data_IF_934877418639
#
_entry.id   IF_934877418639
#
_cell.length_a   1.000
_cell.length_b   1.000
_cell.length_c   1.000
_cell.angle_alpha   90.00
_cell.angle_beta   90.00
_cell.angle_gamma   90.00
#
_symmetry.space_group_name_H-M   'P 1'
#
loop_
_entity.id
_entity.type
_entity.pdbx_description
1 polymer ?
#
# COMPACT_ATOMS: atom_id res chain seq x y z
N UNK A 1 -21.45 28.62 -7.04
CA UNK A 1 -21.01 27.00 -7.44
C UNK A 1 -21.63 27.00 -8.53
N UNK A 2 -20.83 26.21 -9.41
CA UNK A 2 -21.18 26.31 -11.25
C UNK A 2 -21.45 24.27 -11.05
N UNK A 3 -22.70 24.00 -11.64
CA UNK A 3 -22.91 22.72 -11.85
C UNK A 3 -22.94 22.02 -13.35
N UNK A 4 -22.17 20.96 -13.60
CA UNK A 4 -21.94 20.38 -15.14
C UNK A 4 -22.44 19.25 -14.82
N UNK A 5 -23.50 18.91 -15.28
CA UNK A 5 -24.76 17.74 -15.25
C UNK A 5 -25.08 16.82 -16.55
N UNK A 6 -25.04 15.53 -16.43
CA UNK A 6 -25.57 14.65 -17.64
C UNK A 6 -24.83 14.88 -18.77
N UNK A 7 -23.31 15.62 -19.08
CA UNK A 7 -22.59 15.92 -20.54
C UNK A 7 -22.05 15.04 -21.06
N UNK A 8 -22.04 14.89 -21.62
CA UNK A 8 -20.58 14.27 -22.63
C UNK A 8 -19.58 15.42 -22.98
N UNK A 9 -18.31 15.13 -22.22
CA UNK A 9 -17.79 15.85 -22.77
C UNK A 9 -15.97 15.43 -23.00
N UNK A 10 -15.56 15.41 -24.14
CA UNK A 10 -14.48 14.75 -25.32
C UNK A 10 -13.40 15.29 -25.44
N UNK A 11 -13.49 16.85 -25.27
CA UNK A 11 -12.51 18.03 -25.58
C UNK A 11 -11.33 17.61 -24.80
N UNK A 12 -10.23 17.92 -24.73
CA UNK A 12 -8.90 18.75 -24.33
C UNK A 12 -9.18 19.29 -23.65
N UNK A 13 -8.99 19.73 -22.11
CA UNK A 13 -8.93 20.36 -20.83
C UNK A 13 -10.44 21.33 -21.00
N UNK A 14 -11.36 20.20 -21.12
CA UNK A 14 -13.50 20.51 -20.99
C UNK A 14 -13.38 21.31 -19.75
N UNK A 15 -12.84 21.38 -18.59
CA UNK A 15 -13.28 22.35 -17.60
C UNK A 15 -12.27 22.73 -16.92
N UNK A 16 -11.05 22.77 -17.72
CA UNK A 16 -9.71 23.73 -17.15
C UNK A 16 -9.96 25.06 -16.08
N UNK A 17 -9.09 24.91 -15.18
CA UNK A 17 -9.28 26.49 -14.37
C UNK A 17 -10.58 26.62 -13.52
N UNK A 18 -11.51 25.91 -13.12
CA UNK A 18 -12.82 25.52 -12.98
C UNK A 18 -12.59 25.56 -11.48
N UNK A 19 -13.14 26.65 -11.19
CA UNK A 19 -13.57 26.55 -8.99
C UNK A 19 -15.06 26.81 -9.02
N UNK A 20 -15.19 25.94 -7.63
CA UNK A 20 -15.91 25.47 -7.13
C UNK A 20 -17.14 25.21 -8.15
N UNK A 21 -16.88 24.24 -8.57
CA UNK A 21 -17.72 23.48 -9.18
C UNK A 21 -18.41 21.85 -9.13
N UNK A 22 -19.30 21.48 -9.47
CA UNK A 22 -19.69 19.81 -9.19
C UNK A 22 -20.65 19.73 -10.36
N UNK A 23 -19.29 18.43 -11.23
CA UNK A 23 -19.65 17.61 -12.36
C UNK A 23 -20.58 16.57 -11.39
N UNK A 24 -21.82 16.36 -11.92
CA UNK A 24 -22.94 15.08 -12.04
C UNK A 24 -23.15 14.12 -13.08
N UNK A 25 -22.74 13.23 -12.81
CA UNK A 25 -23.86 11.90 -14.25
C UNK A 25 -23.02 12.49 -15.08
N UNK A 26 -21.80 12.57 -15.87
CA UNK A 26 -21.06 13.24 -16.61
C UNK A 26 -20.45 12.24 -17.07
N UNK A 27 -19.64 11.83 -18.46
CA UNK A 27 -19.52 11.20 -19.23
C UNK A 27 -17.66 11.96 -19.88
N UNK A 28 -16.97 11.29 -20.31
CA UNK A 28 -15.58 12.01 -20.53
C UNK A 28 -15.16 10.57 -21.32
N UNK A 29 -15.39 10.75 -22.62
CA UNK A 29 -15.45 10.01 -23.62
C UNK A 29 -16.34 11.03 -24.57
N UNK A 30 -15.22 10.57 -26.10
CA UNK A 30 -15.84 10.52 -27.18
C UNK A 30 -14.74 10.96 -28.81
N UNK A 31 -14.75 11.14 -29.53
CA UNK A 31 -14.14 10.99 -30.77
C UNK A 31 -13.22 12.00 -30.81
N UNK A 32 -13.56 13.40 -29.99
CA UNK A 32 -12.02 14.50 -30.01
C UNK A 32 -11.38 13.99 -29.18
N UNK A 33 -11.07 12.52 -28.47
CA UNK A 33 -10.07 11.70 -27.65
C UNK A 33 -9.26 13.07 -27.23
N UNK A 34 -9.44 13.86 -26.20
CA UNK A 34 -9.52 14.47 -25.29
C UNK A 34 -8.39 14.48 -24.16
N UNK A 35 -7.79 14.82 -23.50
CA UNK A 35 -7.27 14.77 -22.18
C UNK A 35 -7.07 15.72 -20.97
N UNK A 36 -7.15 15.53 -19.85
CA UNK A 36 -6.40 16.72 -18.86
C UNK A 36 -7.95 17.45 -18.65
N UNK A 37 -8.45 16.30 -18.69
CA UNK A 37 -10.46 17.64 -18.51
C UNK A 37 -10.89 18.20 -17.25
N UNK A 38 -9.98 17.67 -16.19
CA UNK A 38 -10.31 18.81 -14.82
C UNK A 38 -8.30 19.01 -14.92
N UNK A 39 -8.34 19.99 -15.02
CA UNK A 39 -6.70 20.77 -14.77
C UNK A 39 -6.50 21.81 -14.52
N UNK A 40 -5.86 22.36 -13.45
CA UNK A 40 -5.22 23.76 -12.70
C UNK A 40 -6.60 24.05 -12.20
N UNK A 41 -7.36 22.82 -11.54
CA UNK A 41 -8.59 23.38 -10.82
C UNK A 41 -9.20 23.37 -9.17
N UNK A 42 -10.21 24.28 -8.49
CA UNK A 42 -9.83 24.03 -6.90
C UNK A 42 -11.53 23.66 -6.66
N UNK A 43 -11.83 23.11 -5.82
CA UNK A 43 -12.74 23.31 -5.02
C UNK A 43 -13.62 22.48 -6.27
N UNK A 44 -13.49 21.36 -6.24
CA UNK A 44 -13.90 20.19 -7.79
C UNK A 44 -14.63 19.15 -6.69
N UNK A 45 -16.31 18.91 -7.14
CA UNK A 45 -17.06 17.32 -6.92
C UNK A 45 -17.21 16.66 -8.05
N UNK A 46 -17.39 15.30 -7.93
CA UNK A 46 -16.94 14.20 -9.20
C UNK A 46 -18.07 13.44 -8.14
N UNK A 47 -19.30 13.44 -8.92
CA UNK A 47 -20.19 12.10 -8.80
C UNK A 47 -21.18 11.91 -9.29
N UNK A 48 -20.83 10.26 -9.69
CA UNK A 48 -21.49 9.22 -10.37
C UNK A 48 -20.74 9.10 -12.01
N UNK A 49 -19.54 9.73 -12.25
CA UNK A 49 -18.75 10.34 -13.61
C UNK A 49 -18.30 8.79 -14.00
N UNK A 50 -17.75 9.12 -15.39
CA UNK A 50 -17.64 7.79 -16.62
C UNK A 50 -16.51 8.19 -17.23
N UNK A 51 -15.33 8.05 -16.77
CA UNK A 51 -14.34 8.34 -17.54
C UNK A 51 -13.32 7.44 -18.04
N UNK A 52 -13.18 7.88 -19.49
CA UNK A 52 -12.58 6.74 -20.25
C UNK A 52 -11.70 7.53 -21.31
N UNK A 53 -10.85 9.15 -21.13
CA UNK A 53 -10.29 9.47 -21.71
C UNK A 53 -8.88 9.86 -19.99
N UNK A 54 -7.88 10.43 -20.82
CA UNK A 54 -6.42 10.34 -20.58
C UNK A 54 -6.60 11.52 -19.20
N UNK A 55 -5.47 11.44 -18.13
CA UNK A 55 -5.34 12.45 -17.29
C UNK A 55 -6.04 13.14 -17.45
N UNK A 56 -7.63 12.57 -16.17
CA UNK A 56 -9.01 13.25 -15.99
C UNK A 56 -8.38 14.47 -14.93
N UNK A 57 -7.77 14.17 -13.88
CA UNK A 57 -7.47 15.26 -12.54
C UNK A 57 -5.59 15.66 -12.42
N UNK A 58 -5.61 16.97 -12.66
CA UNK A 58 -4.21 17.29 -12.48
C UNK A 58 -4.16 18.54 -12.35
N UNK A 59 -2.99 18.91 -10.76
CA UNK A 59 -3.20 20.37 -10.13
C UNK A 59 -4.29 20.70 -9.90
N UNK A 60 -4.86 19.68 -9.28
CA UNK A 60 -6.52 19.94 -8.24
C UNK A 60 -6.17 20.09 -7.28
N UNK A 61 -6.75 21.18 -6.63
CA UNK A 61 -6.75 21.33 -4.94
C UNK A 61 -8.31 21.59 -4.13
N UNK A 62 -8.55 20.07 -3.10
CA UNK A 62 -10.05 20.04 -2.97
C UNK A 62 -10.38 19.38 -3.80
N UNK A 63 -10.60 18.28 -4.00
CA UNK A 63 -10.92 17.38 -4.72
C UNK A 63 -11.75 16.38 -4.28
N UNK A 64 -13.11 15.88 -4.63
CA UNK A 64 -13.79 14.70 -4.17
C UNK A 64 -14.47 14.10 -5.53
N UNK A 65 -14.55 12.64 -5.07
CA UNK A 65 -14.71 11.77 -6.23
C UNK A 65 -15.83 11.06 -5.23
N UNK A 66 -17.10 10.84 -5.98
CA UNK A 66 -17.85 9.86 -5.48
C UNK A 66 -18.44 9.03 -6.57
N UNK A 67 -19.13 7.27 -5.88
CA UNK A 67 -19.19 6.41 -7.31
C UNK A 67 -18.81 6.51 -8.44
N UNK A 68 -17.77 6.84 -9.04
CA UNK A 68 -17.36 6.75 -10.59
C UNK A 68 -16.74 5.68 -11.46
N UNK A 69 -16.56 5.72 -12.33
CA UNK A 69 -15.57 4.49 -12.94
C UNK A 69 -14.50 5.81 -13.94
N UNK A 70 -13.13 5.05 -13.56
CA UNK A 70 -12.11 5.20 -14.55
C UNK A 70 -11.64 4.26 -15.18
N UNK A 71 -11.91 3.76 -16.18
CA UNK A 71 -11.59 2.92 -17.28
C UNK A 71 -9.81 2.53 -17.63
N UNK A 72 -9.31 1.79 -17.88
CA UNK A 72 -8.19 1.33 -17.96
C UNK A 72 -7.54 2.40 -18.97
N UNK A 73 -8.55 3.33 -19.97
CA UNK A 73 -7.74 4.16 -21.42
C UNK A 73 -7.26 5.58 -20.28
N UNK A 74 -7.76 5.73 -18.95
CA UNK A 74 -7.57 7.04 -18.35
C UNK A 74 -6.15 7.50 -17.84
N UNK A 75 -5.14 6.24 -17.94
CA UNK A 75 -3.74 5.92 -18.03
C UNK A 75 -2.84 6.51 -16.97
N UNK A 76 -2.85 7.85 -16.62
CA UNK A 76 -2.36 9.15 -15.36
C UNK A 76 -3.27 9.42 -14.80
N UNK A 77 -4.49 8.69 -13.60
CA UNK A 77 -5.49 9.78 -13.15
C UNK A 77 -5.92 10.64 -12.45
N UNK A 78 -4.54 10.52 -11.72
CA UNK A 78 -4.63 11.84 -10.48
C UNK A 78 -3.01 11.69 -10.40
N UNK A 79 -2.89 13.36 -10.85
CA UNK A 79 -1.22 13.55 -10.35
C UNK A 79 -1.32 15.00 -9.71
N UNK A 80 0.10 15.21 -8.97
CA UNK A 80 0.20 16.62 -7.87
C UNK A 80 -0.73 17.35 -7.62
N UNK A 81 -1.92 16.73 -6.68
CA UNK A 81 -2.91 17.04 -7.07
C UNK A 81 -3.17 17.07 -5.10
N UNK A 82 -4.09 17.81 -4.52
CA UNK A 82 -3.86 17.67 -2.79
C UNK A 82 -5.82 17.97 -2.51
N UNK A 83 -5.40 17.27 -1.32
CA UNK A 83 -6.85 17.32 -0.49
C UNK A 83 -7.90 16.82 -1.05
N UNK A 84 -7.41 15.59 -1.57
CA UNK A 84 -8.39 14.45 -2.33
C UNK A 84 -9.15 13.18 -1.90
N UNK A 85 -10.19 13.24 -1.82
CA UNK A 85 -11.19 12.35 -1.34
C UNK A 85 -11.92 11.47 -2.55
N UNK A 86 -11.82 9.85 -2.48
CA UNK A 86 -12.14 8.85 -3.46
C UNK A 86 -12.75 7.86 -2.67
N UNK A 87 -14.32 7.73 -2.81
CA UNK A 87 -14.80 6.70 -1.94
C UNK A 87 -16.01 5.97 -3.42
N UNK A 88 -16.08 4.96 -3.12
CA UNK A 88 -16.98 4.49 -4.18
C UNK A 88 -16.69 3.95 -5.51
N UNK A 89 -15.40 4.04 -5.64
CA UNK A 89 -14.76 4.19 -7.52
C UNK A 89 -14.20 3.04 -7.65
N UNK A 90 -13.96 2.69 -9.11
CA UNK A 90 -13.19 2.37 -9.92
C UNK A 90 -12.36 2.97 -10.44
N UNK A 91 -10.88 2.66 -10.14
CA UNK A 91 -9.83 3.25 -10.51
C UNK A 91 -9.08 2.32 -11.88
N UNK A 92 -9.37 2.02 -12.66
CA UNK A 92 -8.69 1.61 -13.51
C UNK A 92 -7.62 1.89 -14.21
N UNK A 93 -6.32 1.87 -14.23
CA UNK A 93 -5.21 2.74 -14.78
C UNK A 93 -3.87 2.35 -15.05
N UNK A 94 -3.08 2.64 -16.18
CA UNK A 94 -1.96 2.56 -15.81
C UNK A 94 -1.16 3.33 -14.06
N UNK A 95 -1.35 4.44 -14.32
CA UNK A 95 -1.21 5.38 -13.03
C UNK A 95 -1.86 5.91 -12.47
N UNK A 96 -1.82 6.24 -11.13
CA UNK A 96 -2.76 6.97 -10.10
C UNK A 96 -2.17 7.35 -9.22
N UNK A 97 -2.36 8.86 -8.51
CA UNK A 97 -2.13 9.31 -7.33
C UNK A 97 -0.63 9.44 -7.21
N UNK A 98 0.34 10.37 -8.49
CA UNK A 98 1.31 10.62 -8.44
C UNK A 98 1.58 12.02 -7.91
N UNK A 99 2.31 11.99 -7.09
CA UNK A 99 2.88 13.27 -6.29
C UNK A 99 1.88 14.25 -5.61
N UNK A 100 0.92 13.40 -4.92
CA UNK A 100 -0.44 14.13 -4.54
C UNK A 100 0.00 13.81 -2.90
N UNK A 101 -1.28 14.73 -2.40
CA UNK A 101 -1.01 14.96 -1.04
C UNK A 101 -2.29 14.76 -0.15
N UNK A 102 -2.35 14.40 1.17
CA UNK A 102 -3.52 14.34 1.56
C UNK A 102 -4.63 13.45 1.05
N UNK A 103 -4.60 12.85 1.19
CA UNK A 103 -5.27 11.19 0.34
C UNK A 103 -5.94 10.76 1.07
N UNK A 104 -7.20 10.50 1.29
CA UNK A 104 -8.55 9.95 1.20
C UNK A 104 -9.39 9.01 0.62
N UNK A 105 -8.62 7.63 0.36
CA UNK A 105 -9.48 6.13 -0.54
C UNK A 105 -10.68 5.70 0.48
N UNK A 106 -11.74 5.25 -0.19
CA UNK A 106 -12.52 4.49 0.58
C UNK A 106 -13.11 3.82 -0.52
N UNK A 107 -13.65 2.58 0.25
CA UNK A 107 -14.86 1.00 -0.43
C UNK A 107 -14.24 1.67 -2.22
N UNK A 108 -12.94 1.46 -2.44
CA UNK A 108 -12.96 1.54 -4.20
C UNK A 108 -11.84 0.08 -4.38
N UNK A 109 -11.86 -0.16 -6.02
CA UNK A 109 -11.88 -1.04 -6.46
C UNK A 109 -10.49 -0.46 -7.59
N UNK A 110 -9.35 -0.99 -7.23
CA UNK A 110 -8.31 -0.22 -7.73
C UNK A 110 -7.29 -1.33 -8.34
N UNK A 111 -7.08 -0.95 -9.68
CA UNK A 111 -6.41 -2.03 -10.96
C UNK A 111 -5.36 -0.95 -11.41
N UNK A 112 -4.19 -1.06 -11.45
CA UNK A 112 -3.46 -0.08 -11.58
C UNK A 112 -1.59 -0.59 -11.37
N UNK A 113 -0.84 -0.66 -12.33
CA UNK A 113 0.39 -1.31 -12.79
C UNK A 113 1.05 -0.58 -11.64
N UNK A 114 1.08 0.99 -11.22
CA UNK A 114 1.79 2.32 -10.87
C UNK A 114 0.53 2.81 -9.68
N UNK A 115 0.59 2.99 -8.61
CA UNK A 115 -0.14 3.20 -8.18
C UNK A 115 0.35 4.32 -6.79
N UNK A 116 0.08 5.66 -6.68
CA UNK A 116 0.54 5.96 -5.11
C UNK A 116 2.07 6.46 -4.77
N UNK A 117 2.06 6.89 -6.12
CA UNK A 117 4.23 7.28 -5.46
C UNK A 117 4.61 8.49 -5.17
N UNK A 118 5.27 8.89 -4.09
CA UNK A 118 5.69 9.89 -3.58
C UNK A 118 4.51 10.58 -3.18
N UNK A 119 3.52 9.60 -2.59
CA UNK A 119 2.32 10.54 -1.85
C UNK A 119 2.76 10.85 -0.42
N UNK A 120 1.81 12.17 0.34
CA UNK A 120 2.29 11.98 1.61
C UNK A 120 0.86 12.30 2.42
N UNK A 121 0.71 11.96 3.77
CA UNK A 121 -0.42 12.04 4.45
C UNK A 121 -1.62 11.09 3.49
N UNK A 122 -1.79 9.69 3.30
CA UNK A 122 -2.58 8.61 2.61
C UNK A 122 -3.57 8.09 3.39
N UNK A 123 -4.67 7.44 3.33
CA UNK A 123 -5.64 7.37 4.16
C UNK A 123 -6.09 6.43 3.28
N UNK A 124 -6.20 4.88 3.38
CA UNK A 124 -6.94 3.81 2.16
C UNK A 124 -7.93 2.93 3.37
N UNK A 125 -9.55 3.04 3.14
CA UNK A 125 -10.19 2.07 3.84
C UNK A 125 -11.04 1.11 3.49
N UNK A 126 -10.96 -0.40 3.53
CA UNK A 126 -12.30 -1.00 2.90
C UNK A 126 -11.65 -0.88 1.55
N UNK A 127 -10.99 -1.12 0.98
CA UNK A 127 -10.49 -1.06 -0.45
C UNK A 127 -9.79 -2.44 -1.12
N UNK A 128 -10.07 -2.73 -2.50
CA UNK A 128 -9.31 -3.32 -2.66
C UNK A 128 -8.35 -3.34 -4.18
N UNK A 129 -6.80 -3.35 -3.59
CA UNK A 129 -6.05 -3.10 -4.90
C UNK A 129 -5.30 -4.58 -5.78
N UNK A 130 -5.02 -4.41 -6.86
CA UNK A 130 -4.10 -4.68 -7.70
C UNK A 130 -2.78 -3.83 -8.90
N UNK A 131 -1.52 -4.31 -7.69
CA UNK A 131 -0.37 -3.35 -8.43
C UNK A 131 0.60 -3.95 -8.45
N UNK A 132 1.41 -3.43 -9.68
CA UNK A 132 2.87 -3.96 -9.76
C UNK A 132 4.14 -3.21 -8.82
N UNK A 133 3.85 -1.85 -8.33
CA UNK A 133 4.64 -0.89 -7.90
C UNK A 133 3.26 -0.32 -7.22
N UNK A 134 3.08 -0.38 -6.36
CA UNK A 134 2.12 0.13 -5.13
C UNK A 134 2.86 0.60 -3.83
N UNK A 135 2.20 2.32 -3.71
CA UNK A 135 3.03 3.18 -2.92
C UNK A 135 4.72 3.38 -2.54
N UNK A 136 5.00 3.52 -3.94
CA UNK A 136 6.84 3.39 -3.85
C UNK A 136 6.85 4.69 -3.34
N UNK A 137 7.36 5.16 -2.45
CA UNK A 137 8.64 6.51 -1.78
C UNK A 137 7.35 7.26 -1.69
N UNK A 138 6.16 6.64 -0.53
CA UNK A 138 4.94 7.70 -0.37
C UNK A 138 5.50 7.43 1.62
N UNK A 139 4.93 8.77 2.56
CA UNK A 139 5.54 8.92 3.47
C UNK A 139 3.68 8.86 4.54
N UNK A 140 4.03 8.98 5.54
CA UNK A 140 2.67 9.39 6.53
C UNK A 140 1.22 7.99 5.96
N UNK A 141 1.06 7.06 5.77
CA UNK A 141 0.43 6.14 5.20
C UNK A 141 -0.42 5.45 6.22
N UNK A 142 -1.73 5.44 6.29
CA UNK A 142 -3.11 4.87 7.10
C UNK A 142 -3.04 3.59 6.29
N UNK A 143 -3.66 2.46 6.49
CA UNK A 143 -4.15 1.35 5.38
C UNK A 143 -5.21 0.43 6.65
N UNK A 144 -6.55 0.32 6.73
CA UNK A 144 -7.56 0.03 7.18
C UNK A 144 -8.54 -1.04 6.31
N UNK A 145 -8.34 -2.75 6.63
CA UNK A 145 -8.96 -3.27 6.06
C UNK A 145 -8.91 -3.23 4.47
N UNK A 146 -7.78 -3.63 3.93
CA UNK A 146 -7.02 -3.76 2.44
C UNK A 146 -7.07 -4.93 2.16
N UNK A 147 -7.39 -4.94 0.83
CA UNK A 147 -6.92 -6.48 0.93
C UNK A 147 -6.06 -5.92 -0.92
N UNK A 148 -5.02 -6.64 -0.89
CA UNK A 148 -4.14 -6.16 -1.57
C UNK A 148 -3.24 -7.01 -2.86
N UNK A 149 -3.27 -7.75 -3.73
CA UNK A 149 -2.25 -8.22 -4.66
C UNK A 149 -1.79 -7.58 -5.44
N UNK A 150 -0.39 -8.21 -5.35
CA UNK A 150 0.94 -7.20 -6.51
C UNK A 150 2.34 -8.10 -6.24
N UNK A 151 3.43 -7.19 -6.66
CA UNK A 151 4.81 -7.47 -6.74
C UNK A 151 5.59 -6.82 -5.64
N UNK A 152 5.75 -5.63 -6.23
CA UNK A 152 6.95 -4.37 -5.71
C UNK A 152 6.04 -3.25 -5.02
N UNK A 153 5.35 -3.98 -3.65
CA UNK A 153 4.45 -3.10 -3.07
C UNK A 153 5.63 -2.45 -1.61
N UNK A 154 5.15 -1.31 -1.18
CA UNK A 154 5.48 -0.20 -0.22
C UNK A 154 7.29 -0.19 -0.09
N UNK A 155 7.83 -0.22 -1.39
CA UNK A 155 8.82 0.47 -1.60
C UNK A 155 9.53 1.99 -1.10
N UNK A 156 10.77 1.62 -0.04
CA UNK A 156 10.89 3.29 0.25
C UNK A 156 10.16 4.17 1.16
N UNK A 157 9.08 3.02 1.60
CA UNK A 157 7.59 4.19 2.17
C UNK A 157 7.95 4.37 3.61
N UNK A 158 7.83 5.82 4.21
CA UNK A 158 8.03 6.36 5.89
C UNK A 158 6.78 5.91 6.22
N UNK A 159 6.53 6.10 7.50
CA UNK A 159 6.22 6.17 8.88
C UNK A 159 4.55 5.73 8.30
N UNK A 160 4.57 4.50 8.28
CA UNK A 160 3.40 3.43 7.88
C UNK A 160 2.66 2.81 8.68
N UNK A 161 1.09 2.74 8.75
CA UNK A 161 0.34 1.77 9.49
C UNK A 161 -0.35 1.28 8.78
N UNK A 162 -0.38 -0.37 8.72
CA UNK A 162 -1.25 -1.06 8.11
C UNK A 162 -2.15 -1.92 9.17
N UNK A 163 -3.10 -1.85 9.48
CA UNK A 163 -4.42 -2.86 10.32
C UNK A 163 -5.17 -3.63 9.54
N UNK A 164 -5.58 -4.71 10.11
CA UNK A 164 -6.46 -5.67 9.60
C UNK A 164 -6.46 -5.41 7.93
N UNK A 165 -5.47 -6.20 7.43
CA UNK A 165 -4.79 -6.23 5.75
C UNK A 165 -4.70 -7.46 5.47
N UNK A 166 -4.69 -7.15 4.39
CA UNK A 166 -4.34 -9.14 3.49
C UNK A 166 -3.36 -8.82 2.24
N UNK A 167 -2.42 -8.90 2.30
CA UNK A 167 -1.60 -8.35 1.14
C UNK A 167 -0.78 -9.98 0.83
N UNK A 168 -1.00 -9.89 -0.52
CA UNK A 168 -0.36 -10.83 -1.56
C UNK A 168 0.46 -10.60 -2.40
N UNK A 169 1.74 -10.17 -2.27
CA UNK A 169 2.55 -9.61 -2.83
C UNK A 169 3.83 -10.53 -3.38
N UNK A 170 4.58 -10.08 -4.25
CA UNK A 170 5.99 -10.87 -4.10
C UNK A 170 7.09 -9.76 -3.07
N UNK A 171 7.43 -9.08 -3.41
CA UNK A 171 8.21 -7.87 -2.55
C UNK A 171 7.10 -7.50 -1.49
N UNK A 172 7.54 -7.15 -0.44
CA UNK A 172 6.83 -5.85 0.37
C UNK A 172 8.24 -4.86 1.40
N UNK A 173 7.90 -3.69 1.79
CA UNK A 173 8.67 -3.03 2.78
C UNK A 173 9.79 -3.01 2.10
N UNK A 174 10.10 -3.04 1.17
CA UNK A 174 11.58 -3.04 1.14
C UNK A 174 12.34 -1.59 1.38
N UNK A 175 13.40 -1.33 2.01
CA UNK A 175 13.70 0.31 2.50
C UNK A 175 12.59 0.90 3.34
N UNK A 176 11.56 0.09 3.63
CA UNK A 176 10.71 0.91 4.76
C UNK A 176 11.24 1.52 6.05
N UNK A 177 11.10 2.34 6.46
CA UNK A 177 11.39 3.33 7.54
C UNK A 177 10.39 3.54 8.76
N UNK A 178 10.52 2.98 9.75
CA UNK A 178 9.33 3.23 10.78
C UNK A 178 7.80 2.76 10.44
N UNK A 179 7.66 1.41 10.26
CA UNK A 179 6.34 0.89 9.48
C UNK A 179 5.86 -0.26 10.67
N UNK A 180 4.66 -0.25 10.97
CA UNK A 180 3.66 -0.99 11.81
C UNK A 180 2.57 -1.65 10.96
N UNK A 181 2.72 -2.87 11.18
CA UNK A 181 1.15 -4.00 10.94
C UNK A 181 1.17 -4.91 11.70
N UNK A 182 -0.08 -4.66 12.11
CA UNK A 182 -0.93 -5.11 12.67
C UNK A 182 -2.66 -6.19 12.51
N UNK A 183 -2.71 -7.23 12.76
CA UNK A 183 -3.85 -7.94 12.67
C UNK A 183 -3.84 -8.61 11.45
N UNK A 184 -3.13 -8.56 10.66
CA UNK A 184 -2.52 -8.90 8.98
C UNK A 184 -2.08 -9.70 8.50
N UNK A 185 -2.60 -9.94 7.19
CA UNK A 185 -1.57 -11.55 6.66
C UNK A 185 -0.95 -10.61 5.41
N UNK A 186 0.57 -11.22 5.64
CA UNK A 186 1.39 -10.50 4.32
C UNK A 186 2.10 -11.85 4.30
N UNK A 187 1.27 -12.01 2.81
CA UNK A 187 2.18 -12.81 2.07
C UNK A 187 3.33 -12.83 0.64
N UNK A 188 4.56 -12.95 1.04
CA UNK A 188 5.62 -12.77 0.03
C UNK A 188 6.70 -13.44 0.38
N UNK A 189 7.51 -13.42 -1.10
CA UNK A 189 9.02 -13.51 -1.13
C UNK A 189 10.13 -12.33 -0.91
N UNK A 190 11.20 -12.67 0.16
CA UNK A 190 11.99 -11.66 0.15
C UNK A 190 11.43 -10.06 1.15
N UNK A 191 10.56 -10.40 1.73
CA UNK A 191 9.71 -9.22 2.21
C UNK A 191 10.76 -8.55 3.17
N UNK A 192 10.36 -7.43 3.34
CA UNK A 192 11.12 -6.24 3.85
C UNK A 192 12.72 -6.34 4.55
N UNK A 193 13.13 -6.62 2.59
CA UNK A 193 14.85 -6.29 3.00
C UNK A 193 15.11 -5.02 3.23
N UNK A 194 16.21 -4.82 4.12
CA UNK A 194 17.03 -3.58 4.80
C UNK A 194 15.51 -2.45 5.18
N UNK A 195 14.57 -3.16 5.82
CA UNK A 195 13.83 -2.38 6.57
C UNK A 195 13.94 -1.46 7.63
N UNK A 196 13.92 -0.36 8.22
CA UNK A 196 14.59 -0.14 9.41
C UNK A 196 13.43 0.23 10.32
N UNK A 197 13.43 0.22 11.29
CA UNK A 197 11.96 0.57 12.80
C UNK A 197 10.58 -0.69 12.18
N UNK A 198 10.38 -1.90 11.39
CA UNK A 198 9.45 -1.96 11.12
C UNK A 198 8.75 -3.45 12.00
N UNK A 199 7.52 -3.11 12.57
CA UNK A 199 7.32 -3.88 13.58
C UNK A 199 5.56 -4.92 13.22
N UNK A 200 5.93 -5.78 13.12
CA UNK A 200 4.64 -6.80 13.43
C UNK A 200 3.67 -7.29 14.75
N UNK A 201 2.62 -6.91 14.59
CA UNK A 201 2.13 -7.40 15.70
C UNK A 201 0.72 -7.79 15.79
N UNK A 202 0.75 -9.67 16.20
CA UNK A 202 -0.66 -10.37 15.93
C UNK A 202 -0.53 -10.11 13.98
N UNK A 203 0.46 -10.96 13.60
CA UNK A 203 0.26 -10.60 12.03
C UNK A 203 0.73 -12.34 11.65
N UNK A 204 0.11 -12.80 10.35
CA UNK A 204 0.70 -13.84 10.01
C UNK A 204 1.56 -13.52 8.71
N UNK A 205 2.64 -13.90 8.78
CA UNK A 205 3.75 -14.01 7.62
C UNK A 205 3.99 -15.61 7.01
N UNK A 206 4.04 -14.98 5.34
CA UNK A 206 4.54 -16.53 4.44
C UNK A 206 5.12 -16.00 3.62
N UNK A 207 6.17 -16.97 3.37
CA UNK A 207 6.65 -17.50 2.08
C UNK A 207 7.89 -16.90 2.50
N UNK A 208 9.25 -16.74 1.22
CA UNK A 208 10.50 -17.22 1.56
C UNK A 208 11.51 -16.12 1.62
N UNK A 209 12.35 -16.16 2.49
CA UNK A 209 13.39 -15.56 2.84
C UNK A 209 12.91 -14.24 3.29
N UNK A 210 12.04 -13.97 4.29
CA UNK A 210 11.66 -12.60 4.87
C UNK A 210 12.47 -11.85 6.49
N UNK A 211 12.55 -11.09 5.90
CA UNK A 211 12.84 -9.75 7.18
C UNK A 211 14.76 -10.48 6.99
N UNK A 212 15.31 -10.33 6.15
CA UNK A 212 16.77 -10.00 6.45
C UNK A 212 17.42 -8.52 6.23
N UNK A 213 18.29 -8.29 6.18
CA UNK A 213 18.98 -6.75 6.40
C UNK A 213 18.15 -6.47 7.29
N UNK A 214 17.17 -6.27 8.28
CA UNK A 214 16.54 -5.74 8.91
C UNK A 214 17.47 -4.79 10.31
N UNK A 215 16.98 -3.49 10.72
CA UNK A 215 17.54 -3.30 12.07
C UNK A 215 15.64 -2.76 12.40
N UNK A 216 16.19 -2.48 13.72
CA UNK A 216 15.25 -2.53 14.98
C UNK A 216 13.75 -3.31 14.56
N UNK A 217 14.12 -4.63 13.48
CA UNK A 217 13.23 -5.44 14.14
C UNK A 217 12.09 -5.62 14.77
N UNK A 218 10.60 -6.12 15.11
CA UNK A 218 10.07 -6.49 15.92
C UNK A 218 8.89 -7.18 15.93
N UNK A 219 8.65 -8.69 16.10
CA UNK A 219 7.77 -9.17 16.03
C UNK A 219 7.11 -9.90 17.01
N UNK A 220 6.08 -9.50 17.36
CA UNK A 220 5.32 -9.98 18.54
C UNK A 220 4.09 -10.90 18.13
N UNK A 221 3.98 -11.84 18.98
CA UNK A 221 2.66 -12.76 18.40
C UNK A 221 2.72 -13.15 17.31
N UNK A 222 3.52 -13.11 16.30
CA UNK A 222 3.50 -13.90 15.21
C UNK A 222 3.40 -14.75 14.96
N UNK A 223 2.78 -15.50 13.14
CA UNK A 223 2.72 -16.53 12.84
C UNK A 223 3.74 -16.64 11.87
N UNK A 224 4.75 -17.27 11.56
CA UNK A 224 5.51 -17.61 10.19
C UNK A 224 5.45 -18.85 9.67
N UNK A 225 4.76 -19.16 8.53
CA UNK A 225 4.44 -19.96 8.38
C UNK A 225 4.98 -20.44 6.69
N UNK A 226 6.06 -21.37 6.52
CA UNK A 226 6.38 -21.90 5.36
C UNK A 226 7.39 -20.77 4.84
N UNK A 227 8.25 -20.40 6.21
CA UNK A 227 9.64 -19.35 5.97
C UNK A 227 10.61 -20.15 6.61
N UNK A 228 11.52 -19.77 5.09
CA UNK A 228 12.89 -20.59 5.42
C UNK A 228 14.06 -19.49 5.38
N UNK A 229 15.15 -19.58 5.28
CA UNK A 229 16.18 -18.76 5.44
C UNK A 229 15.74 -17.16 6.01
N UNK A 230 15.19 -17.22 7.19
CA UNK A 230 14.49 -15.66 7.14
C UNK A 230 15.98 -15.10 8.88
N UNK A 231 15.55 -13.99 8.67
CA UNK A 231 16.50 -12.94 9.09
C UNK A 231 17.84 -12.78 9.40
N UNK A 232 18.45 -13.03 7.84
CA UNK A 232 19.69 -12.87 7.56
C UNK A 232 20.27 -11.69 7.71
N UNK A 233 21.55 -11.20 8.73
CA UNK A 233 21.58 -10.18 9.11
C UNK A 233 21.27 -9.19 9.79
N UNK A 234 19.77 -9.55 10.11
CA UNK A 234 19.07 -8.48 11.06
C UNK A 234 19.11 -9.02 12.36
N UNK A 235 18.66 -7.34 13.10
CA UNK A 235 18.67 -7.26 14.61
C UNK A 235 17.40 -7.53 14.69
N UNK A 236 17.00 -7.64 15.14
CA UNK A 236 15.17 -8.62 15.50
C UNK A 236 15.52 -9.25 17.35
N UNK A 237 13.82 -8.55 17.52
CA UNK A 237 13.42 -8.91 18.76
C UNK A 237 11.61 -9.70 18.22
N UNK A 238 11.79 -11.04 18.17
CA UNK A 238 10.71 -11.90 17.57
C UNK A 238 9.99 -12.89 18.56
N UNK A 239 8.86 -12.80 18.69
CA UNK A 239 7.67 -13.63 19.72
C UNK A 239 7.33 -14.43 18.25
N UNK A 240 7.53 -15.55 18.20
CA UNK A 240 6.69 -16.40 16.79
C UNK A 240 6.43 -17.46 17.34
N UNK A 241 5.14 -17.77 17.16
CA UNK A 241 4.13 -18.82 17.92
C UNK A 241 3.74 -20.37 17.10
N UNK A 242 4.68 -20.19 15.84
CA UNK A 242 4.78 -21.18 14.89
C UNK A 242 6.03 -21.87 14.99
N UNK A 243 6.35 -23.24 14.06
CA UNK A 243 7.31 -23.65 13.51
C UNK A 243 7.90 -22.67 12.66
N UNK A 244 9.14 -22.53 12.17
CA UNK A 244 9.92 -21.55 11.54
C UNK A 244 10.37 -22.38 10.57
N UNK A 245 10.79 -23.20 9.39
CA UNK A 245 11.58 -24.35 8.13
C UNK A 245 13.06 -23.70 9.02
N UNK A 246 13.87 -22.42 8.53
CA UNK A 246 14.81 -21.44 9.09
C UNK A 246 15.13 -20.61 9.25
N UNK A 247 16.25 -20.62 10.37
CA UNK A 247 16.90 -19.30 10.53
C UNK A 247 18.16 -19.13 9.83
N UNK A 248 18.60 -18.40 9.41
CA UNK A 248 19.62 -17.79 8.81
C UNK A 248 21.01 -16.62 9.60
N UNK A 249 22.08 -16.42 10.29
CA UNK A 249 23.05 -15.31 10.65
C UNK A 249 22.05 -14.10 10.96
N UNK A 250 20.96 -14.07 11.78
CA UNK A 250 20.51 -13.02 12.56
C UNK A 250 21.88 -12.36 13.49
N UNK A 251 22.05 -11.01 13.07
CA UNK A 251 23.32 -10.18 13.75
C UNK A 251 22.88 -9.85 15.02
N UNK A 252 21.96 -9.97 15.85
CA UNK A 252 21.52 -9.49 16.87
C UNK A 252 19.90 -9.67 17.73
N UNK A 253 19.90 -9.76 18.70
CA UNK A 253 18.61 -9.97 19.18
C UNK A 253 18.10 -11.26 19.60
N UNK A 254 16.81 -11.13 19.43
CA UNK A 254 16.66 -12.64 20.12
C UNK A 254 15.39 -13.36 19.01
N UNK A 255 15.33 -14.27 19.00
CA UNK A 255 14.22 -15.05 18.01
C UNK A 255 13.46 -16.27 19.05
N UNK A 256 12.65 -15.83 19.49
CA UNK A 256 11.64 -16.72 20.23
C UNK A 256 10.88 -17.93 19.42
N UNK A 257 10.54 -19.00 19.06
CA UNK A 257 9.76 -19.77 18.48
C UNK A 257 9.31 -21.24 18.71
N UNK A 258 8.49 -21.93 18.82
CA UNK A 258 8.24 -23.22 19.56
C UNK A 258 9.11 -24.39 18.79
N UNK A 259 9.62 -24.18 17.50
CA UNK A 259 10.57 -24.84 16.89
C UNK A 259 11.09 -23.91 15.73
N UNK A 260 12.42 -24.77 15.38
CA UNK A 260 13.36 -23.82 14.19
C UNK A 260 13.79 -25.40 13.55
N UNK A 261 13.53 -25.49 12.09
CA UNK A 261 13.79 -26.59 11.64
C UNK A 261 15.71 -27.09 11.69
N UNK A 262 15.86 -25.46 10.33
CA UNK A 262 17.24 -25.78 10.18
C UNK A 262 17.93 -24.04 11.10
N UNK A 263 19.21 -23.98 11.91
CA UNK A 263 19.57 -22.94 12.29
C UNK A 263 21.13 -22.89 11.82
N UNK A 264 21.21 -22.17 10.43
CA UNK A 264 22.52 -21.35 9.64
C UNK A 264 23.15 -20.61 10.34
N UNK A 265 23.93 -20.80 10.65
CA UNK A 265 24.73 -19.72 11.62
C UNK A 265 26.76 -20.16 11.09
N UNK A 266 26.94 -19.67 10.09
CA UNK A 266 27.97 -19.71 8.69
C UNK A 266 28.75 -18.06 9.04
N UNK A 267 27.77 -16.62 9.23
CA UNK A 267 29.02 -15.88 8.95
C UNK A 267 29.07 -15.49 10.67
N UNK A 268 30.45 -14.92 10.94
CA UNK A 268 31.31 -14.84 11.98
C UNK A 268 30.88 -13.58 13.03
N UNK A 269 30.11 -12.93 12.23
CA UNK A 269 29.25 -12.05 12.94
C UNK A 269 27.83 -11.94 13.09
N UNK A 270 27.58 -13.22 12.98
CA UNK A 270 25.59 -13.68 13.51
C UNK A 270 25.66 -13.76 15.42
N UNK A 271 25.46 -12.75 15.43
CA UNK A 271 24.93 -13.17 17.12
C UNK A 271 23.44 -13.40 17.74
N UNK A 272 22.86 -13.08 16.76
CA UNK A 272 21.44 -13.18 17.32
C UNK A 272 21.31 -14.43 18.21
N UNK A 273 20.30 -14.44 18.91
CA UNK A 273 20.03 -15.40 20.01
C UNK A 273 18.76 -16.38 19.41
N UNK A 274 18.53 -17.51 19.25
CA UNK A 274 17.72 -18.13 19.66
C UNK A 274 17.18 -19.27 20.32
N UNK A 275 15.84 -18.90 20.95
CA UNK A 275 15.68 -19.72 21.61
C UNK A 275 14.12 -20.73 21.68
N UNK A 276 14.24 -21.57 21.70
CA UNK A 276 12.92 -22.73 21.72
C UNK A 276 12.21 -22.46 22.80
N UNK A 277 10.73 -22.29 22.88
CA UNK A 277 9.99 -22.18 23.93
C UNK A 277 8.66 -22.58 23.98
N UNK A 278 7.89 -23.74 24.57
CA UNK A 278 6.77 -25.15 24.63
C UNK A 278 5.72 -24.04 24.58
N UNK A 279 5.83 -22.73 25.51
CA UNK A 279 4.98 -22.28 26.12
C UNK A 279 3.88 -21.01 25.35
N UNK A 280 4.74 -20.61 23.67
CA UNK A 280 4.11 -19.76 23.05
C UNK A 280 2.98 -20.38 22.56
N UNK A 281 1.72 -19.82 23.21
CA UNK A 281 0.22 -19.73 22.73
C UNK A 281 -0.38 -18.85 22.93
N UNK A 282 -1.38 -18.26 21.40
CA UNK A 282 -2.12 -17.00 21.88
C UNK A 282 -2.52 -16.58 22.89
N UNK A 283 -2.46 -15.65 23.89
CA UNK A 283 -3.15 -15.30 24.18
C UNK A 283 -4.31 -14.44 23.65
N UNK A 284 -5.47 -14.83 22.92
CA UNK A 284 -6.96 -13.97 22.40
C UNK A 284 -7.01 -13.20 23.53
N UNK A 285 -6.72 -11.59 23.43
CA UNK A 285 -7.59 -10.87 23.99
C UNK A 285 -9.22 -10.77 23.91
N UNK A 286 -9.59 -11.19 25.20
CA UNK A 286 -11.12 -10.77 24.94
C UNK A 286 -11.65 -9.20 24.23
#
# INVERSE_FOLDING_TARGET
>A
MKVVEKQTLDKERALYGSKDIIINECIFDGPADGESAVKESSDVQVNKCFFNLRYPFWHVHQLTIRDSEMTSLCRAALWYSDHVEVTGTKMHGIKAFRECSDVVIRNCDIISPEFGWSVRNIEMVDSVAESEYFMMRSENITFKNVTFKGKYSFQYIKNAIFENCNFDTKDAFWHGENVTVRNSVVKGEYLAWYADGLTFDNCKIIGTQPLCYCKNLKLKNCEMIETDLCFEKSEVEAQIITPIISVKNPLAGTITAPKVGEIIMDDENAKGTIEISNNLKFSKSE
#
